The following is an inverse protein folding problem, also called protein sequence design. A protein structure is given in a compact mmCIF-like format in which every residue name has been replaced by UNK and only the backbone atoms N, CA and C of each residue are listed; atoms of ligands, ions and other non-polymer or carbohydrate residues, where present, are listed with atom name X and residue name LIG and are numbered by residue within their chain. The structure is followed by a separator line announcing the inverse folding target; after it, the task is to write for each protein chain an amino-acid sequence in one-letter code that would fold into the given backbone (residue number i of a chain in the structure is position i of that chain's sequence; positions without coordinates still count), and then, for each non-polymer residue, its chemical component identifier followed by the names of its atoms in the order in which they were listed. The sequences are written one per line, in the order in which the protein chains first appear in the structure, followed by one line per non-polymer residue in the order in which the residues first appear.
data_IF_673249514201
#
_entry.id   IF_673249514201
#
_cell.length_a   1.000
_cell.length_b   1.000
_cell.length_c   1.000
_cell.angle_alpha   90.00
_cell.angle_beta   90.00
_cell.angle_gamma   90.00
#
_symmetry.space_group_name_H-M   'P 1'
#
loop_
_entity.id
_entity.type
_entity.pdbx_description
1 polymer ?
#
# COMPACT_ATOMS: atom_id res chain seq x y z
N UNK A 1 16.66 35.65 -20.25
CA UNK A 1 15.47 35.38 -20.26
C UNK A 1 14.87 35.14 -18.67
N UNK A 2 14.34 36.41 -18.23
CA UNK A 2 14.09 36.96 -17.08
C UNK A 2 12.53 36.46 -16.84
N UNK A 3 12.46 35.17 -15.99
CA UNK A 3 11.37 34.53 -15.14
C UNK A 3 10.84 35.16 -14.15
N UNK A 4 10.22 36.39 -14.74
CA UNK A 4 9.39 37.48 -13.73
C UNK A 4 8.44 36.13 -12.64
N UNK A 5 9.30 35.68 -11.25
CA UNK A 5 8.36 35.29 -10.09
C UNK A 5 6.49 36.00 -10.11
N UNK A 6 6.14 35.75 -10.80
CA UNK A 6 4.58 36.98 -9.99
C UNK A 6 4.34 36.64 -9.00
N UNK A 7 4.37 37.35 -8.12
CA UNK A 7 3.70 37.68 -6.89
C UNK A 7 2.33 37.04 -6.85
N UNK A 8 2.38 36.25 -6.06
CA UNK A 8 0.78 35.35 -5.54
C UNK A 8 -0.29 36.68 -5.62
N UNK A 9 -1.25 36.79 -6.79
CA UNK A 9 -2.35 37.18 -6.63
C UNK A 9 -3.23 37.92 -5.61
N UNK A 10 -3.41 38.35 -5.13
CA UNK A 10 -4.59 39.33 -3.68
C UNK A 10 -5.46 38.08 -4.04
N UNK A 11 -6.05 37.82 -4.85
CA UNK A 11 -7.14 36.60 -5.21
C UNK A 11 -7.05 35.23 -4.67
N UNK A 12 -5.50 34.78 -4.93
CA UNK A 12 -5.36 33.53 -4.06
C UNK A 12 -5.42 33.28 -2.44
N UNK A 13 -5.18 34.58 -1.86
CA UNK A 13 -4.88 34.69 -0.42
C UNK A 13 -6.51 34.39 0.24
N UNK A 14 -7.85 34.88 -0.76
CA UNK A 14 -9.08 35.13 -0.46
C UNK A 14 -9.56 33.99 -0.87
N UNK A 15 -9.25 33.13 -1.58
CA UNK A 15 -9.88 31.39 -1.58
C UNK A 15 -9.84 30.80 -0.63
N UNK A 16 -10.58 29.81 -0.48
CA UNK A 16 -11.45 29.00 0.73
C UNK A 16 -9.72 27.64 0.54
N UNK A 17 -9.31 27.09 1.43
CA UNK A 17 -8.39 26.12 1.40
C UNK A 17 -9.15 24.77 0.83
N UNK A 18 -7.93 23.56 0.71
CA UNK A 18 -8.28 23.02 0.04
C UNK A 18 -8.25 21.67 1.42
N UNK A 19 -9.00 21.16 2.09
CA UNK A 19 -9.10 20.34 2.95
C UNK A 19 -8.37 18.37 2.37
N UNK A 20 -7.56 17.92 2.88
CA UNK A 20 -7.05 17.52 2.87
C UNK A 20 -7.44 15.95 3.77
N UNK A 21 -8.19 15.02 3.89
CA UNK A 21 -7.98 13.58 5.02
C UNK A 21 -7.31 12.93 5.01
N UNK A 22 -6.48 12.69 6.25
CA UNK A 22 -5.28 11.61 6.35
C UNK A 22 -3.98 12.21 5.88
N UNK A 23 -3.41 12.13 6.78
CA UNK A 23 -1.87 12.61 6.60
C UNK A 23 -0.92 11.13 6.10
N UNK A 24 -1.59 10.23 5.41
CA UNK A 24 -0.50 9.33 4.85
C UNK A 24 0.53 9.27 3.84
N UNK A 25 0.80 8.83 3.30
CA UNK A 25 2.01 9.27 1.88
C UNK A 25 0.76 9.95 0.68
N UNK A 26 -0.53 9.27 0.23
CA UNK A 26 -0.97 10.62 -0.32
C UNK A 26 -1.46 11.63 -0.27
N UNK A 27 -2.06 12.06 1.31
CA UNK A 27 -2.25 13.23 1.84
C UNK A 27 -1.16 14.29 1.60
N UNK A 28 0.07 13.58 2.23
CA UNK A 28 0.91 14.49 2.34
C UNK A 28 1.88 14.34 1.12
N UNK A 29 1.73 14.30 -0.12
CA UNK A 29 2.11 14.13 -1.38
C UNK A 29 1.66 15.10 -2.14
N UNK A 30 -0.11 14.91 -1.46
CA UNK A 30 -1.17 15.95 -2.73
C UNK A 30 -0.77 17.59 -1.71
N UNK A 31 -0.72 17.77 -0.23
CA UNK A 31 -0.65 18.62 -0.08
C UNK A 31 0.57 19.29 -0.31
N UNK A 32 1.97 18.37 -0.45
CA UNK A 32 3.13 19.41 -1.22
C UNK A 32 3.09 19.47 -2.60
N UNK A 33 2.15 18.93 -3.39
CA UNK A 33 1.91 19.16 -4.87
C UNK A 33 1.30 20.72 -5.06
N UNK A 34 0.37 21.22 -4.07
CA UNK A 34 -0.50 22.02 -4.12
C UNK A 34 0.21 23.49 -3.39
N UNK A 35 0.82 22.96 -2.34
CA UNK A 35 1.76 23.75 -2.20
C UNK A 35 2.83 24.57 -2.47
N UNK A 36 3.24 23.59 -3.44
CA UNK A 36 4.32 24.26 -4.82
C UNK A 36 3.74 24.62 -5.82
N UNK A 37 2.53 24.58 -5.83
CA UNK A 37 1.62 25.56 -7.26
C UNK A 37 0.85 26.26 -6.24
N UNK A 38 1.27 26.91 -5.52
CA UNK A 38 0.66 28.07 -4.50
C UNK A 38 -0.62 27.74 -4.23
N UNK A 39 -1.36 26.77 -4.25
CA UNK A 39 -2.63 26.46 -3.11
C UNK A 39 -2.67 25.75 -1.89
N UNK A 40 -3.35 26.90 -1.33
CA UNK A 40 -3.20 26.47 0.27
C UNK A 40 -4.06 25.60 0.57
N UNK A 41 -3.62 24.49 0.93
CA UNK A 41 -4.19 22.72 1.91
C UNK A 41 -4.06 23.39 3.11
N UNK A 42 -4.75 22.20 3.71
CA UNK A 42 -4.40 21.53 5.20
C UNK A 42 -4.67 20.54 5.24
N UNK A 43 -3.83 19.42 5.38
CA UNK A 43 -4.30 18.40 5.89
C UNK A 43 -4.69 17.98 7.31
N UNK A 44 -5.35 17.39 7.40
CA UNK A 44 -6.34 16.88 8.76
C UNK A 44 -6.24 15.44 8.84
N UNK A 45 -5.40 15.13 10.06
CA UNK A 45 -5.07 13.44 10.61
C UNK A 45 -5.77 13.15 12.25
N UNK A 46 -6.50 12.15 11.65
CA UNK A 46 -7.45 12.36 13.23
C UNK A 46 -6.23 11.73 14.46
N UNK A 47 -5.43 11.32 14.21
CA UNK A 47 -4.35 9.96 14.38
C UNK A 47 -3.57 11.41 15.29
N UNK A 48 -2.43 10.54 16.13
CA UNK A 48 -1.40 11.05 16.90
C UNK A 48 -0.19 11.89 16.25
N UNK A 49 -0.16 10.96 14.73
CA UNK A 49 1.04 10.74 14.07
C UNK A 49 0.66 10.94 12.68
N UNK A 50 1.66 11.40 11.67
CA UNK A 50 1.61 11.48 10.51
C UNK A 50 1.96 9.47 9.69
N UNK A 51 1.45 9.02 8.64
CA UNK A 51 2.08 7.88 7.68
C UNK A 51 0.97 6.85 7.76
N UNK A 52 0.05 6.84 8.06
CA UNK A 52 -0.81 5.55 8.19
C UNK A 52 -0.13 4.29 7.97
N UNK A 53 -0.59 3.47 7.01
CA UNK A 53 0.46 2.05 6.43
C UNK A 53 1.91 2.62 6.47
N UNK A 54 2.12 3.58 6.36
CA UNK A 54 3.97 3.54 6.19
C UNK A 54 4.23 4.56 7.44
N UNK A 55 3.43 3.42 8.20
CA UNK A 55 4.59 3.68 10.05
C UNK A 55 5.11 2.94 10.15
N UNK A 56 6.54 3.35 10.92
CA UNK A 56 7.71 2.44 11.58
C UNK A 56 7.53 2.67 13.01
N UNK A 57 7.92 1.43 13.73
CA UNK A 57 7.91 0.88 14.83
C UNK A 57 9.34 0.54 15.16
N UNK A 58 10.21 1.17 16.50
CA UNK A 58 11.29 0.75 16.88
C UNK A 58 11.08 0.81 18.30
N UNK A 59 11.60 -0.38 18.86
CA UNK A 59 11.42 -1.11 20.45
C UNK A 59 12.89 -0.84 21.02
N UNK A 60 12.47 -0.87 22.47
CA UNK A 60 13.96 -0.22 23.25
C UNK A 60 15.32 -1.17 22.96
N UNK A 61 15.03 -2.45 22.29
CA UNK A 61 16.13 -3.49 22.14
C UNK A 61 16.60 -3.05 20.80
N UNK A 62 16.31 -2.26 20.23
CA UNK A 62 16.53 -1.78 18.64
C UNK A 62 16.29 -2.50 17.07
N UNK A 63 15.17 -3.07 17.73
CA UNK A 63 14.26 -4.03 16.13
C UNK A 63 13.34 -2.53 15.80
N UNK A 64 13.33 -2.58 14.64
CA UNK A 64 12.49 -1.74 13.56
C UNK A 64 11.76 -2.48 12.56
N UNK A 65 10.41 -2.13 12.80
CA UNK A 65 9.11 -3.02 12.25
C UNK A 65 8.11 -2.09 11.31
N UNK A 66 7.63 -2.50 10.29
CA UNK A 66 6.97 -1.94 9.58
C UNK A 66 4.97 -2.72 9.64
N UNK A 67 4.30 -1.51 9.54
CA UNK A 67 3.38 -2.57 9.08
C UNK A 67 3.36 -3.87 8.05
N UNK A 68 3.87 -4.93 7.95
CA UNK A 68 4.22 -6.07 7.23
C UNK A 68 5.42 -5.47 6.02
N UNK A 69 5.72 -5.74 5.09
CA UNK A 69 6.58 -6.17 4.19
C UNK A 69 6.63 -4.65 3.11
N UNK A 70 8.09 -3.66 3.51
CA UNK A 70 8.17 -2.70 2.73
C UNK A 70 8.69 -2.51 1.71
N UNK A 71 8.81 -2.29 0.75
CA UNK A 71 10.29 -1.72 -0.23
C UNK A 71 9.98 -0.18 -1.03
N UNK A 72 11.23 0.32 -0.62
CA UNK A 72 11.07 1.57 -1.30
C UNK A 72 12.10 1.68 -2.47
N UNK A 73 11.57 2.39 -3.72
CA UNK A 73 12.57 2.27 -4.82
C UNK A 73 13.39 3.50 -4.67
N UNK A 74 14.65 4.07 -5.44
CA UNK A 74 15.92 4.93 -5.48
C UNK A 74 14.81 6.02 -5.94
N UNK A 75 14.40 5.64 -6.62
CA UNK A 75 13.31 6.51 -7.36
C UNK A 75 12.39 7.39 -6.51
N UNK A 76 11.39 6.81 -5.81
CA UNK A 76 10.50 7.17 -4.98
C UNK A 76 11.17 8.00 -4.00
N UNK A 77 12.14 7.78 -2.79
CA UNK A 77 13.19 7.93 -2.13
C UNK A 77 14.44 9.57 -2.53
N UNK A 78 14.33 9.87 -3.85
CA UNK A 78 14.81 11.01 -4.30
C UNK A 78 13.62 11.31 -4.42
N UNK A 79 12.46 11.33 -4.93
CA UNK A 79 11.16 12.23 -5.53
C UNK A 79 10.77 12.53 -4.40
N UNK A 80 10.71 12.07 -2.74
CA UNK A 80 10.52 12.41 -1.09
C UNK A 80 11.54 13.20 -0.80
N UNK A 81 12.84 13.22 -1.36
CA UNK A 81 13.88 14.01 -0.40
C UNK A 81 14.56 13.09 0.81
N UNK A 82 14.34 11.61 0.33
CA UNK A 82 14.76 11.11 1.32
C UNK A 82 16.22 10.01 0.81
N UNK A 83 16.59 10.34 0.14
CA UNK A 83 17.73 9.44 -0.48
C UNK A 83 18.81 9.63 0.28
N UNK A 84 19.44 10.59 1.23
CA UNK A 84 20.19 11.00 1.92
C UNK A 84 20.18 10.17 3.48
N UNK A 85 19.25 9.66 3.60
CA UNK A 85 18.94 8.89 4.84
C UNK A 85 18.57 7.25 4.25
N UNK A 86 18.03 6.76 2.95
CA UNK A 86 17.86 5.77 2.53
C UNK A 86 19.59 5.35 2.21
N UNK A 87 19.38 3.92 2.60
CA UNK A 87 20.45 2.52 2.40
C UNK A 87 19.87 2.11 0.83
N UNK A 88 21.03 1.81 0.20
CA UNK A 88 20.69 0.58 -0.78
C UNK A 88 20.76 -0.70 -0.13
N UNK A 89 19.30 -1.35 -0.79
CA UNK A 89 19.03 -2.63 -0.79
C UNK A 89 19.81 -3.45 -2.00
N UNK A 90 20.86 -4.27 -1.29
CA UNK A 90 21.93 -5.30 -1.99
C UNK A 90 20.61 -6.38 -2.80
N UNK A 91 20.26 -6.88 -1.62
CA UNK A 91 19.69 -8.46 -2.49
C UNK A 91 18.00 -8.15 -1.86
N UNK A 92 17.24 -8.89 -2.59
CA UNK A 92 16.07 -9.19 -2.38
C UNK A 92 15.02 -10.21 -3.51
N UNK A 93 14.79 -10.34 -2.93
CA UNK A 93 13.80 -12.23 -3.17
C UNK A 93 13.03 -12.65 -2.61
N UNK A 94 12.02 -13.55 -3.28
CA UNK A 94 11.22 -14.31 -2.52
C UNK A 94 11.15 -15.52 -3.16
N UNK A 95 11.07 -16.61 -1.66
CA UNK A 95 10.62 -17.93 -1.90
C UNK A 95 8.89 -18.80 -1.57
N UNK A 96 8.89 -19.66 -1.67
CA UNK A 96 7.36 -20.27 -2.05
C UNK A 96 7.65 -20.89 -0.82
N UNK A 97 7.09 -21.47 0.20
CA UNK A 97 6.97 -22.91 0.69
C UNK A 97 6.25 -24.01 0.15
N UNK A 98 6.67 -25.46 -0.18
CA UNK A 98 5.20 -26.40 -0.48
C UNK A 98 5.83 -27.58 0.79
N UNK A 99 5.22 -27.87 1.74
CA UNK A 99 5.61 -28.23 2.94
C UNK A 99 6.60 -28.02 3.18
N UNK A 100 7.89 -28.84 3.59
CA UNK A 100 9.07 -28.24 4.23
C UNK A 100 10.28 -28.05 3.18
N UNK A 101 9.71 -28.17 2.21
CA UNK A 101 10.70 -27.43 0.65
C UNK A 101 10.41 -26.30 0.37
N UNK A 102 11.17 -25.76 -0.29
CA UNK A 102 11.47 -24.25 -0.66
C UNK A 102 12.15 -24.20 -1.55
N UNK A 103 10.79 -22.92 -2.64
CA UNK A 103 11.24 -22.77 -3.85
C UNK A 103 11.42 -21.27 -4.02
N UNK A 104 12.52 -21.00 -4.92
CA UNK A 104 12.98 -19.47 -5.33
C UNK A 104 11.63 -18.93 -6.04
N UNK A 105 11.17 -17.94 -6.18
CA UNK A 105 10.13 -17.50 -6.64
C UNK A 105 10.33 -16.23 -7.68
N UNK A 106 10.26 -16.45 -9.54
CA UNK A 106 9.00 -17.51 -9.77
C UNK A 106 10.22 -18.77 -10.20
N UNK A 107 11.41 -18.50 -10.38
CA UNK A 107 12.22 -19.33 -11.47
C UNK A 107 12.18 -20.92 -10.58
N UNK A 108 12.36 -20.76 -9.52
CA UNK A 108 11.95 -22.27 -8.69
C UNK A 108 10.89 -23.38 -9.13
N UNK A 109 9.74 -22.75 -9.01
CA UNK A 109 8.45 -23.12 -9.58
C UNK A 109 8.79 -23.66 -10.78
N UNK A 110 9.13 -22.42 -11.47
CA UNK A 110 8.75 -22.61 -13.03
C UNK A 110 9.73 -23.60 -14.00
N UNK A 111 11.31 -24.58 -12.77
CA UNK A 111 11.66 -25.67 -13.48
C UNK A 111 10.75 -26.89 -13.14
N UNK A 112 9.76 -26.87 -12.28
CA UNK A 112 8.91 -28.12 -11.93
C UNK A 112 8.20 -28.74 -13.26
N UNK A 113 8.85 -29.68 -13.68
CA UNK A 113 7.99 -30.55 -15.06
C UNK A 113 6.65 -30.25 -14.78
N UNK A 114 5.84 -30.93 -13.56
CA UNK A 114 4.52 -30.60 -13.31
C UNK A 114 3.72 -29.06 -13.77
N UNK A 115 4.54 -28.08 -13.06
CA UNK A 115 3.82 -26.54 -13.61
C UNK A 115 4.05 -26.14 -14.98
N UNK A 116 5.56 -26.51 -15.23
CA UNK A 116 5.84 -26.11 -16.77
C UNK A 116 4.49 -26.87 -17.54
N UNK A 117 5.12 -28.16 -17.53
CA UNK A 117 3.71 -28.51 -18.56
C UNK A 117 1.66 -28.73 -18.08
N UNK A 118 1.71 -27.81 -16.93
CA UNK A 118 0.27 -27.75 -16.65
C UNK A 118 -0.05 -25.83 -17.62
N UNK A 119 1.47 -25.64 -17.35
CA UNK A 119 1.10 -23.79 -18.24
C UNK A 119 1.32 -24.06 -19.50
N UNK A 120 1.82 -24.89 -20.18
CA UNK A 120 2.06 -25.18 -21.47
C UNK A 120 0.42 -25.73 -22.14
N UNK A 121 0.08 -26.55 -21.39
CA UNK A 121 -1.85 -26.70 -21.77
C UNK A 121 -2.46 -25.37 -21.32
N UNK A 122 -2.40 -24.79 -20.50
CA UNK A 122 -3.30 -23.62 -20.55
C UNK A 122 -3.25 -23.09 -21.21
N UNK A 123 -1.95 -22.45 -21.96
CA UNK A 123 -1.75 -21.74 -23.30
C UNK A 123 -2.09 -22.12 -24.75
N UNK A 124 -2.20 -23.44 -24.84
CA UNK A 124 -3.06 -23.85 -25.87
C UNK A 124 -4.73 -24.18 -26.05
N UNK A 125 -5.27 -24.03 -25.14
CA UNK A 125 -6.34 -23.95 -24.00
C UNK A 125 -6.80 -23.02 -23.38
N UNK A 126 -6.61 -21.65 -23.68
CA UNK A 126 -7.25 -20.77 -22.47
C UNK A 126 -8.64 -20.77 -22.43
N UNK A 127 -9.27 -20.17 -20.90
CA UNK A 127 -9.73 -20.34 -20.85
C UNK A 127 -11.40 -18.92 -20.65
N UNK A 128 -12.19 -18.63 -20.95
CA UNK A 128 -13.04 -17.48 -20.65
C UNK A 128 -12.45 -17.40 -19.26
N UNK A 129 -12.13 -15.44 -18.83
CA UNK A 129 -12.02 -15.56 -18.01
C UNK A 129 -12.74 -14.69 -17.16
N UNK A 130 -13.65 -15.05 -16.26
CA UNK A 130 -14.94 -14.36 -15.23
C UNK A 130 -14.46 -14.14 -13.64
N UNK A 131 -13.28 -14.50 -13.29
CA UNK A 131 -12.97 -14.66 -11.95
C UNK A 131 -11.36 -14.63 -11.86
N UNK A 132 -10.92 -14.30 -10.69
CA UNK A 132 -9.67 -14.94 -9.91
C UNK A 132 -8.59 -15.93 -10.63
N UNK A 133 -9.86 -17.06 -10.40
CA UNK A 133 -9.34 -18.18 -10.17
C UNK A 133 -9.00 -18.90 -11.54
N UNK A 134 -9.90 -17.85 -12.50
CA UNK A 134 -10.08 -18.54 -14.28
C UNK A 134 -8.03 -17.69 -14.69
N UNK A 135 -8.23 -16.35 -13.97
CA UNK A 135 -7.23 -15.96 -14.54
C UNK A 135 -5.65 -16.63 -14.07
N UNK A 136 -5.92 -16.70 -12.81
CA UNK A 136 -4.36 -17.76 -12.47
C UNK A 136 -4.43 -19.16 -13.15
N UNK A 137 -5.41 -19.87 -13.61
CA UNK A 137 -5.36 -20.97 -14.01
C UNK A 137 -4.86 -21.01 -15.65
N UNK A 138 -5.27 -19.64 -16.29
CA UNK A 138 -4.56 -18.75 -17.92
C UNK A 138 -3.26 -18.87 -17.63
N UNK A 139 -2.94 -18.07 -16.28
CA UNK A 139 -1.69 -17.11 -16.49
C UNK A 139 -0.65 -18.46 -15.78
N UNK A 140 -0.74 -19.49 -14.95
CA UNK A 140 0.25 -20.28 -14.13
C UNK A 140 -0.17 -21.81 -14.91
N UNK A 141 -0.56 -22.13 -14.98
CA UNK A 141 -1.51 -23.16 -15.57
C UNK A 141 -1.98 -23.79 -14.05
N UNK A 142 -3.00 -25.11 -14.04
CA UNK A 142 -4.10 -25.47 -13.28
C UNK A 142 -3.22 -25.60 -12.14
N UNK A 143 -2.30 -26.52 -12.12
CA UNK A 143 -1.12 -27.21 -11.01
C UNK A 143 -0.91 -26.04 -10.13
N UNK A 144 0.26 -24.85 -10.32
CA UNK A 144 0.43 -23.80 -10.10
C UNK A 144 -0.63 -22.71 -9.43
N UNK A 145 -1.62 -22.49 -10.20
CA UNK A 145 -2.79 -22.10 -9.66
C UNK A 145 -3.20 -22.66 -8.35
N UNK A 146 -3.53 -23.69 -8.32
CA UNK A 146 -4.29 -24.42 -7.63
C UNK A 146 -3.36 -24.73 -6.17
N UNK A 147 -2.34 -24.89 -6.85
CA UNK A 147 -1.39 -25.08 -5.50
C UNK A 147 -0.50 -23.89 -4.44
N UNK A 148 -0.56 -22.66 -5.57
CA UNK A 148 0.07 -21.69 -5.08
C UNK A 148 -1.11 -20.55 -4.95
N UNK A 149 -1.03 -19.85 -6.72
CA UNK A 149 -1.51 -18.34 -6.23
C UNK A 149 -3.23 -18.52 -5.96
N UNK A 150 -4.03 -19.17 -6.15
CA UNK A 150 -5.29 -19.64 -5.59
C UNK A 150 -5.42 -19.27 -3.75
N UNK A 151 -4.34 -20.47 -3.12
CA UNK A 151 -4.70 -20.16 -1.55
C UNK A 151 -4.24 -18.87 -1.35
N UNK A 152 -2.60 -18.47 -1.81
CA UNK A 152 -2.27 -16.88 -1.50
C UNK A 152 -3.32 -16.02 -1.69
N UNK A 153 -3.94 -15.56 -2.98
CA UNK A 153 -4.93 -15.06 -3.43
C UNK A 153 -6.22 -15.05 -2.52
N UNK A 154 -6.69 -16.25 -1.96
CA UNK A 154 -7.69 -16.01 -0.62
C UNK A 154 -7.24 -16.18 0.68
N UNK A 155 -5.80 -15.76 0.93
CA UNK A 155 -5.27 -15.70 2.34
C UNK A 155 -5.54 -13.78 2.64
N UNK A 156 -4.93 -13.36 1.77
CA UNK A 156 -4.93 -11.87 1.37
C UNK A 156 -6.24 -11.28 1.20
N UNK A 157 -7.15 -11.82 0.47
CA UNK A 157 -8.23 -11.25 -0.04
C UNK A 157 -9.14 -11.54 0.81
N UNK A 158 -9.13 -12.27 1.52
CA UNK A 158 -10.35 -13.01 2.74
C UNK A 158 -11.83 -13.54 1.62
N UNK A 159 -11.63 -13.82 0.62
CA UNK A 159 -12.59 -14.20 0.12
C UNK A 159 -12.34 -15.58 -1.17
N UNK A 160 -13.35 -16.45 -1.79
CA UNK A 160 -13.17 -17.57 -2.52
C UNK A 160 -12.40 -16.55 -3.72
N UNK A 161 -11.66 -17.50 -5.02
CA UNK A 161 -10.78 -16.70 -6.09
C UNK A 161 -12.02 -16.41 -7.07
N UNK A 162 -12.95 -17.46 -6.87
CA UNK A 162 -13.93 -17.34 -7.89
C UNK A 162 -15.44 -16.26 -7.77
N UNK A 163 -14.98 -15.78 -6.75
CA UNK A 163 -15.81 -14.41 -5.95
C UNK A 163 -15.06 -13.23 -6.35
N UNK A 164 -13.61 -13.33 -6.93
CA UNK A 164 -12.74 -12.68 -6.83
C UNK A 164 -12.47 -12.05 -8.56
N UNK A 165 -12.23 -10.52 -8.72
CA UNK A 165 -12.08 -9.93 -9.76
C UNK A 165 -10.77 -10.07 -10.32
N UNK A 166 -10.82 -10.42 -11.71
CA UNK A 166 -9.24 -11.03 -12.69
C UNK A 166 -8.71 -10.02 -12.03
N UNK A 167 -8.45 -8.67 -11.94
CA UNK A 167 -8.00 -7.21 -11.57
C UNK A 167 -6.74 -7.86 -10.50
N UNK A 168 -7.26 -8.81 -9.34
CA UNK A 168 -6.10 -9.60 -8.56
C UNK A 168 -5.13 -9.85 -9.15
N UNK A 169 -4.85 -10.01 -10.14
CA UNK A 169 -3.95 -10.35 -10.90
C UNK A 169 -2.71 -9.71 -11.46
N UNK A 170 -3.65 -8.50 -11.40
CA UNK A 170 -2.89 -7.07 -11.99
C UNK A 170 -1.81 -7.02 -10.90
N UNK A 171 -1.36 -7.16 -9.49
CA UNK A 171 -0.69 -7.12 -8.32
C UNK A 171 0.77 -8.09 -8.95
N UNK A 172 0.36 -8.75 -9.64
CA UNK A 172 1.66 -10.08 -10.16
C UNK A 172 2.29 -9.05 -11.26
N UNK A 173 4.11 -9.39 -11.08
CA UNK A 173 4.90 -8.82 -11.83
C UNK A 173 4.39 -9.71 -13.71
N UNK A 174 4.29 -8.86 -14.32
CA UNK A 174 3.93 -8.86 -16.07
C UNK A 174 5.77 -9.15 -16.12
N UNK A 175 5.46 -10.65 -17.49
CA UNK A 175 6.71 -10.86 -18.70
C UNK A 175 7.57 -11.93 -17.77
N UNK A 176 7.77 -12.92 -17.96
CA UNK A 176 9.23 -13.62 -17.12
C UNK A 176 10.28 -13.65 -18.18
N UNK A 177 10.67 -13.29 -19.05
CA UNK A 177 11.66 -12.40 -19.69
C UNK A 177 12.61 -11.07 -19.03
N UNK A 178 11.66 -10.33 -18.87
CA UNK A 178 11.38 -9.05 -17.94
C UNK A 178 11.99 -9.11 -16.69
N UNK A 179 11.70 -10.37 -16.07
CA UNK A 179 11.85 -10.63 -14.56
C UNK A 179 13.43 -11.31 -14.43
N UNK A 180 13.82 -12.12 -15.84
CA UNK A 180 15.05 -12.79 -15.85
C UNK A 180 15.67 -11.14 -15.71
N UNK A 181 15.63 -10.32 -17.16
CA UNK A 181 16.62 -9.48 -17.50
C UNK A 181 16.83 -8.61 -16.10
N UNK A 182 15.97 -8.39 -15.43
CA UNK A 182 15.95 -7.33 -14.15
C UNK A 182 16.56 -7.97 -13.12
N UNK A 183 16.84 -9.17 -12.60
CA UNK A 183 17.12 -10.34 -11.63
C UNK A 183 18.42 -10.28 -12.30
N UNK A 184 18.77 -10.37 -13.64
CA UNK A 184 19.96 -11.08 -13.97
C UNK A 184 21.26 -9.36 -13.45
N UNK A 185 20.43 -8.28 -14.16
CA UNK A 185 20.88 -6.94 -13.86
C UNK A 185 21.11 -6.62 -12.04
N UNK A 186 20.26 -7.43 -11.37
CA UNK A 186 20.43 -7.12 -9.94
C UNK A 186 22.27 -8.06 -9.15
N UNK A 187 21.97 -9.44 -10.23
CA UNK A 187 23.16 -10.21 -9.81
C UNK A 187 24.27 -8.77 -10.38
N UNK A 188 24.30 -8.93 -11.33
CA UNK A 188 25.57 -7.57 -11.96
C UNK A 188 25.70 -6.72 -11.53
N UNK A 189 24.79 -5.51 -10.84
CA UNK A 189 25.23 -4.06 -10.40
C UNK A 189 25.05 -4.31 -8.69
N UNK A 190 25.17 -5.78 -8.09
CA UNK A 190 24.93 -5.45 -6.59
C UNK A 190 24.24 -5.10 -5.93
N UNK A 191 22.83 -4.67 -6.89
CA UNK A 191 21.42 -3.78 -5.96
C UNK A 191 20.36 -4.63 -6.49
N UNK A 192 19.60 -4.56 -5.37
CA UNK A 192 18.09 -5.10 -5.94
C UNK A 192 17.55 -4.24 -6.38
N UNK A 193 17.60 -4.53 -8.13
CA UNK A 193 16.77 -4.06 -8.69
C UNK A 193 15.17 -4.39 -8.45
N UNK A 194 14.63 -3.03 -8.90
CA UNK A 194 12.62 -3.49 -8.74
C UNK A 194 12.25 -3.91 -9.79
N UNK A 195 11.28 -5.09 -9.66
CA UNK A 195 10.58 -5.62 -10.72
C UNK A 195 9.27 -5.60 -9.86
N UNK A 196 8.25 -5.64 -10.76
CA UNK A 196 6.85 -5.52 -10.63
C UNK A 196 6.59 -4.04 -9.36
N UNK A 197 7.24 -3.09 -9.30
CA UNK A 197 7.13 -2.17 -8.03
C UNK A 197 6.67 -0.93 -8.72
N UNK A 198 6.10 -0.31 -9.82
CA UNK A 198 5.18 0.67 -10.17
C UNK A 198 4.87 0.03 -11.52
N UNK A 199 3.52 0.48 -11.71
CA UNK A 199 2.68 0.32 -12.93
C UNK A 199 2.79 1.97 -13.70
N UNK A 200 2.91 3.13 -12.85
CA UNK A 200 2.83 4.28 -13.16
C UNK A 200 4.47 4.71 -14.01
N UNK A 201 5.06 4.51 -13.53
CA UNK A 201 6.62 4.43 -13.71
C UNK A 201 7.19 3.43 -14.52
N UNK A 202 8.31 3.67 -15.66
CA UNK A 202 8.58 2.31 -16.32
C UNK A 202 9.89 1.66 -15.55
N UNK A 203 9.96 0.41 -15.32
CA UNK A 203 11.13 0.00 -14.44
C UNK A 203 12.23 -0.19 -15.53
N UNK A 204 13.56 -0.15 -14.90
CA UNK A 204 14.80 -0.07 -15.42
C UNK A 204 15.46 -0.69 -14.84
N UNK A 205 16.82 -1.59 -14.88
CA UNK A 205 18.09 -1.58 -14.00
C UNK A 205 18.67 -0.41 -13.38
N UNK A 206 17.82 0.98 -13.62
CA UNK A 206 18.64 2.15 -12.81
C UNK A 206 17.60 2.50 -11.61
N UNK A 207 16.36 1.40 -11.38
CA UNK A 207 15.88 1.83 -10.38
C UNK A 207 15.90 0.50 -9.89
N UNK A 208 16.35 0.44 -8.28
CA UNK A 208 16.54 -0.60 -7.63
C UNK A 208 16.20 0.21 -6.07
N UNK A 209 16.18 -1.21 -5.21
CA UNK A 209 15.84 -0.95 -3.77
C UNK A 209 16.23 -0.50 -2.54
N UNK A 210 15.82 0.71 -2.29
CA UNK A 210 16.61 1.61 -1.05
C UNK A 210 15.91 1.34 -0.24
N UNK A 211 16.18 1.78 1.49
CA UNK A 211 15.74 1.64 2.55
C UNK A 211 16.16 2.70 3.78
N UNK A 212 15.03 3.64 4.25
CA UNK A 212 15.75 4.83 5.16
C UNK A 212 15.76 3.86 6.36
N UNK A 213 17.36 3.90 6.98
CA UNK A 213 17.58 4.01 8.38
C UNK A 213 16.27 4.56 9.47
N UNK A 214 15.87 3.43 10.03
CA UNK A 214 14.41 3.78 11.30
C UNK A 214 13.45 3.66 10.65
N UNK A 215 13.51 2.55 9.94
CA UNK A 215 12.16 2.51 9.07
C UNK A 215 11.26 3.25 7.98
N UNK A 216 10.01 2.94 7.20
CA UNK A 216 9.64 3.29 5.85
C UNK A 216 9.17 4.64 6.15
N UNK A 217 8.67 5.18 7.71
CA UNK A 217 8.04 6.58 8.25
C UNK A 217 9.37 7.60 7.81
N UNK A 218 10.29 7.06 7.94
CA UNK A 218 11.52 8.26 7.68
C UNK A 218 11.71 8.86 6.21
N UNK A 219 10.50 7.99 5.20
CA UNK A 219 10.32 8.11 4.02
C UNK A 219 9.69 9.68 3.73
N UNK A 220 8.62 9.81 4.63
CA UNK A 220 7.88 10.87 4.64
C UNK A 220 8.50 12.45 5.58
N UNK A 221 9.46 12.36 6.65
CA UNK A 221 10.01 13.16 7.21
C UNK A 221 10.47 14.38 6.22
N UNK A 222 11.01 14.19 5.50
CA UNK A 222 11.15 15.69 4.49
C UNK A 222 10.29 16.28 3.81
N UNK A 223 8.91 15.65 3.42
CA UNK A 223 7.67 16.20 3.51
C UNK A 223 7.10 16.49 4.37
N UNK A 224 7.03 16.03 5.75
CA UNK A 224 6.22 16.33 6.71
C UNK A 224 7.51 17.86 7.43
N UNK A 225 8.33 17.98 7.16
CA UNK A 225 9.66 18.87 7.79
C UNK A 225 8.99 20.41 6.82
N UNK A 226 9.47 20.36 5.47
CA UNK A 226 8.22 21.51 4.73
C UNK A 226 6.96 21.87 5.31
N UNK A 227 5.76 20.64 5.27
CA UNK A 227 4.38 20.97 5.24
C UNK A 227 4.59 21.70 6.61
N UNK A 228 4.83 21.57 7.74
CA UNK A 228 4.86 22.32 8.96
C UNK A 228 3.59 22.70 9.48
N UNK A 229 2.85 23.43 9.87
CA UNK A 229 1.77 24.18 10.37
C UNK A 229 0.50 23.46 9.67
N UNK A 230 0.77 23.42 7.99
CA UNK A 230 -0.12 23.05 7.10
C UNK A 230 -0.81 21.25 7.47
N UNK A 231 -0.28 21.06 8.86
CA UNK A 231 -0.76 19.28 9.00
C UNK A 231 -1.46 19.52 10.44
N UNK A 232 -2.47 19.06 10.86
CA UNK A 232 -3.08 19.25 11.71
C UNK A 232 -3.34 17.61 12.37
N UNK A 233 -2.58 17.41 13.35
CA UNK A 233 -2.41 16.18 13.80
C UNK A 233 -4.08 16.17 14.64
N UNK A 234 -4.43 15.38 15.24
CA UNK A 234 -6.12 15.33 16.47
C UNK A 234 -6.79 15.72 15.53
N UNK A 235 -6.85 16.03 14.71
CA UNK A 235 -8.05 16.54 13.98
C UNK A 235 -8.54 15.65 12.98
N UNK A 236 -10.07 15.32 13.81
CA UNK A 236 -10.65 14.34 13.07
C UNK A 236 -11.74 14.60 11.98
N UNK A 237 -11.87 14.24 10.64
CA UNK A 237 -13.00 15.17 9.73
C UNK A 237 -14.08 14.42 10.52
N UNK A 238 -15.25 14.97 10.83
CA UNK A 238 -16.34 14.36 10.75
C UNK A 238 -17.47 14.03 9.91
N UNK A 239 -17.25 15.27 8.65
CA UNK A 239 -18.37 15.80 7.65
C UNK A 239 -17.75 16.52 6.80
N UNK A 240 -18.30 16.09 5.34
CA UNK A 240 -18.01 16.51 4.21
C UNK A 240 -19.02 17.52 3.97
N UNK A 241 -19.78 17.97 3.95
CA UNK A 241 -21.18 19.02 3.51
C UNK A 241 -20.41 19.38 1.72
N UNK A 242 -22.20 18.71 1.19
CA UNK A 242 -22.15 19.14 -0.43
C UNK A 242 -23.54 19.54 -0.18
N UNK A 243 -23.59 20.97 -1.30
CA UNK A 243 -24.35 21.88 -1.83
C UNK A 243 -24.60 21.82 -2.86
N UNK A 244 -25.54 21.52 -4.02
CA UNK A 244 -25.91 21.61 -5.14
C UNK A 244 -24.90 20.82 -5.79
N UNK A 245 -24.60 19.63 -5.13
CA UNK A 245 -23.91 18.77 -6.02
C UNK A 245 -22.23 19.35 -5.74
N UNK A 246 -22.29 20.03 -4.98
CA UNK A 246 -20.92 20.64 -4.53
C UNK A 246 -20.14 20.68 -3.17
N UNK A 247 -18.90 20.35 -3.31
CA UNK A 247 -18.40 20.06 -1.65
C UNK A 247 -18.46 22.31 -1.55
N UNK A 248 -19.04 21.76 -0.13
CA UNK A 248 -19.08 23.43 0.27
C UNK A 248 -18.22 23.83 1.47
N UNK A 249 -17.93 22.73 2.67
CA UNK A 249 -16.99 23.14 4.07
C UNK A 249 -17.09 21.50 4.43
N UNK A 250 -16.01 21.38 5.51
CA UNK A 250 -16.31 20.66 6.11
C UNK A 250 -15.95 20.64 7.53
N UNK A 251 -16.54 19.43 8.34
CA UNK A 251 -16.55 19.49 9.76
C UNK A 251 -15.35 19.25 10.86
N UNK A 252 -14.36 19.77 11.11
CA UNK A 252 -13.44 19.57 12.37
C UNK A 252 -13.43 19.23 13.71
N UNK A 253 -13.32 18.20 14.35
CA UNK A 253 -13.26 18.99 15.97
C UNK A 253 -14.54 20.28 15.74
N UNK A 254 -15.87 19.78 15.95
CA UNK A 254 -16.63 20.14 16.42
C UNK A 254 -17.22 21.44 15.35
N UNK A 255 -15.90 22.11 14.73
CA UNK A 255 -16.07 23.26 13.86
C UNK A 255 -16.08 23.42 12.38
N UNK A 256 -17.26 24.15 11.84
CA UNK A 256 -17.24 23.85 10.61
C UNK A 256 -15.97 24.83 9.59
N UNK A 257 -15.83 24.64 8.36
CA UNK A 257 -14.19 25.29 7.49
C UNK A 257 -15.02 25.16 6.37
N UNK A 258 -15.32 26.23 5.86
CA UNK A 258 -15.68 26.24 3.96
C UNK A 258 -14.35 26.11 3.36
N UNK A 259 -14.36 24.93 2.70
CA UNK A 259 -13.11 24.74 1.71
C UNK A 259 -13.75 25.01 -0.05
N UNK A 260 -12.22 24.76 -1.01
CA UNK A 260 -12.88 24.67 -2.13
C UNK A 260 -12.97 23.25 -2.55
N UNK A 261 -12.17 22.92 -2.23
CA UNK A 261 -11.95 21.20 -2.46
C UNK A 261 -11.84 20.08 -1.04
N UNK A 262 -12.19 18.54 -1.74
CA UNK A 262 -11.87 18.42 -0.22
C UNK A 262 -10.98 16.94 -1.39
N UNK A 263 -9.81 16.42 -0.52
CA UNK A 263 -9.02 15.22 -0.95
C UNK A 263 -9.16 14.48 0.09
N UNK A 264 -9.48 13.38 -0.05
CA UNK A 264 -10.20 12.19 0.66
C UNK A 264 -8.79 11.17 0.36
N UNK A 265 -8.42 10.85 1.64
CA UNK A 265 -7.09 9.48 1.32
C UNK A 265 -8.46 8.53 2.33
N UNK A 266 -9.20 8.39 3.00
CA UNK A 266 -10.48 7.97 3.53
C UNK A 266 -10.74 6.58 2.94
N UNK A 267 -11.03 5.21 3.15
CA UNK A 267 -11.59 3.84 3.00
C UNK A 267 -12.86 4.20 2.29
N UNK A 268 -12.76 3.71 1.13
CA UNK A 268 -14.30 4.54 -0.10
C UNK A 268 -15.70 3.70 1.12
N UNK A 269 -15.73 2.85 1.40
CA UNK A 269 -16.70 2.59 2.71
C UNK A 269 -17.02 3.77 3.58
N UNK A 270 -16.51 4.40 3.80
CA UNK A 270 -16.33 5.21 5.01
C UNK A 270 -16.96 6.68 4.47
N UNK A 271 -16.94 7.08 3.14
CA UNK A 271 -17.19 8.22 1.99
C UNK A 271 -18.39 8.03 2.49
N UNK A 272 -19.72 7.29 2.21
CA UNK A 272 -21.54 7.76 2.27
C UNK A 272 -21.83 7.89 4.08
N UNK A 273 -20.94 7.92 4.64
CA UNK A 273 -21.09 8.05 6.16
C UNK A 273 -20.94 9.62 6.31
N UNK A 274 -19.07 9.70 5.91
CA UNK A 274 -18.57 11.04 6.13
C UNK A 274 -19.08 12.71 5.46
N UNK A 275 -19.68 11.95 4.08
CA UNK A 275 -20.23 12.56 2.90
C UNK A 275 -21.74 13.02 3.18
N UNK A 276 -21.95 14.32 3.38
CA UNK A 276 -23.45 14.66 4.19
C UNK A 276 -24.52 15.86 2.59
N UNK A 277 -25.70 15.19 2.34
CA UNK A 277 -25.75 16.14 1.21
C UNK A 277 -26.12 15.77 0.06
N UNK A 278 -25.60 14.07 -0.13
CA UNK A 278 -25.37 13.43 -1.02
C UNK A 278 -26.13 11.87 -1.26
N UNK A 279 -26.92 11.24 -2.02
CA UNK A 279 -26.54 10.15 -2.68
C UNK A 279 -26.32 9.46 -2.90
N UNK A 280 -25.13 9.87 -3.84
CA UNK A 280 -24.28 9.33 -5.26
C UNK A 280 -23.42 8.36 -4.46
N UNK A 281 -23.13 8.37 -3.17
CA UNK A 281 -21.71 7.34 -2.40
C UNK A 281 -21.82 6.45 -1.69
N UNK A 282 -23.81 6.06 -1.64
CA UNK A 282 -24.41 5.07 -0.91
C UNK A 282 -23.72 3.74 -1.34
N UNK A 283 -23.46 3.26 -2.37
CA UNK A 283 -23.20 2.08 -3.02
C UNK A 283 -21.87 1.93 -2.64
N UNK A 284 -20.95 3.01 -2.09
CA UNK A 284 -19.69 2.50 -1.68
C UNK A 284 -19.49 1.88 -0.28
N UNK A 285 -20.71 2.18 0.47
CA UNK A 285 -20.63 1.09 2.00
C UNK A 285 -20.48 -0.62 2.31
N UNK A 286 -20.59 -0.91 0.63
CA UNK A 286 -20.86 -2.74 0.71
C UNK A 286 -19.58 -3.00 0.57
N UNK A 287 -18.17 -1.87 0.23
CA UNK A 287 -17.04 -2.02 -0.35
C UNK A 287 -16.33 -2.50 0.82
N UNK A 288 -15.41 -3.63 0.72
CA UNK A 288 -14.86 -4.28 2.15
C UNK A 288 -13.50 -4.31 2.36
N UNK A 289 -12.90 -4.02 3.08
CA UNK A 289 -11.48 -4.53 2.89
C UNK A 289 -10.78 -5.63 4.01
N UNK A 290 -9.77 -6.25 3.56
CA UNK A 290 -8.96 -7.01 4.10
C UNK A 290 -8.59 -7.04 5.50
N UNK A 291 -8.95 -7.51 6.87
CA UNK A 291 -8.27 -7.11 7.93
C UNK A 291 -7.04 -8.19 8.48
N UNK A 292 -5.56 -7.16 8.87
CA UNK A 292 -4.54 -8.47 8.61
C UNK A 292 -3.88 -8.10 10.36
N UNK A 293 -3.35 -9.16 10.89
CA UNK A 293 -2.23 -8.65 11.83
C UNK A 293 -0.64 -9.57 11.24
N UNK A 294 -0.19 -8.64 11.98
CA UNK A 294 1.43 -8.42 11.59
C UNK A 294 2.08 -9.09 13.16
N UNK A 295 2.57 -10.35 12.92
CA UNK A 295 3.21 -11.04 14.33
C UNK A 295 4.90 -10.94 13.96
N UNK A 296 5.52 -10.08 14.82
CA UNK A 296 6.88 -10.12 14.84
C UNK A 296 7.47 -11.08 16.08
N UNK A 297 8.24 -11.75 15.36
CA UNK A 297 8.99 -12.66 16.47
C UNK A 297 10.80 -12.93 16.01
N UNK A 298 11.42 -12.94 17.46
CA UNK A 298 12.80 -12.15 17.15
C UNK A 298 13.99 -13.71 17.36
N UNK A 299 14.66 -13.71 16.67
CA UNK A 299 15.23 -14.77 16.59
C UNK A 299 17.47 -14.46 16.67
N UNK A 300 17.89 -15.58 16.75
CA UNK A 300 19.34 -15.37 16.94
C UNK A 300 19.35 -15.79 15.45
N UNK A 301 21.10 -14.66 14.98
CA UNK A 301 21.50 -15.23 13.99
C UNK A 301 20.51 -14.07 12.78
N UNK A 302 21.03 -14.67 11.61
CA UNK A 302 20.55 -13.98 10.10
C UNK A 302 20.21 -14.87 9.09
N UNK A 303 19.70 -14.67 8.28
CA UNK A 303 19.37 -14.80 6.75
C UNK A 303 18.42 -16.65 7.38
N UNK A 304 18.02 -16.49 7.86
CA UNK A 304 17.20 -17.79 8.26
C UNK A 304 15.87 -18.58 7.50
N UNK A 305 15.72 -17.39 6.76
CA UNK A 305 14.52 -17.71 5.93
C UNK A 305 15.15 -18.15 4.56
N UNK A 306 14.76 -18.94 3.37
CA UNK A 306 15.70 -18.90 2.18
C UNK A 306 15.57 -17.81 1.60
N UNK A 307 14.94 -16.54 1.39
CA UNK A 307 15.18 -15.19 0.91
C UNK A 307 14.72 -14.58 2.13
N UNK A 308 14.61 -13.09 1.59
CA UNK A 308 13.98 -12.49 2.32
C UNK A 308 12.34 -11.97 2.57
N UNK A 309 11.66 -12.50 2.27
CA UNK A 309 10.08 -13.47 2.14
C UNK A 309 9.82 -14.56 1.36
N UNK A 310 8.94 -15.43 2.22
CA UNK A 310 8.63 -16.75 2.15
C UNK A 310 6.95 -16.56 1.76
N UNK A 311 6.62 -16.53 1.20
CA UNK A 311 5.08 -17.07 0.60
C UNK A 311 4.56 -18.20 1.16
N UNK A 312 3.51 -18.98 2.24
CA UNK A 312 2.78 -19.77 2.32
C UNK A 312 1.64 -20.29 2.14
N UNK A 313 1.34 -20.72 1.30
CA UNK A 313 0.07 -20.91 0.37
C UNK A 313 -0.31 -21.93 1.07
N UNK A 314 0.07 -22.48 2.22
CA UNK A 314 -0.95 -24.24 2.94
C UNK A 314 -1.68 -22.94 4.39
N UNK A 315 -2.66 -23.55 3.54
CA UNK A 315 -4.26 -22.87 4.13
C UNK A 315 -4.17 -23.45 5.74
N UNK A 316 -3.29 -24.60 6.05
CA UNK A 316 -3.59 -24.79 7.60
C UNK A 316 -2.44 -24.18 8.50
N UNK A 317 -1.48 -23.12 8.14
CA UNK A 317 -0.87 -22.37 8.50
C UNK A 317 -1.44 -21.28 8.67
N UNK A 318 -1.08 -20.23 10.07
CA UNK A 318 -1.92 -19.23 10.27
C UNK A 318 -1.74 -18.14 9.43
N UNK A 319 -0.71 -18.05 8.82
CA UNK A 319 0.04 -16.95 7.68
C UNK A 319 0.03 -17.49 6.74
N UNK A 320 0.07 -16.76 5.90
CA UNK A 320 0.58 -16.85 4.51
C UNK A 320 1.51 -16.12 4.00
N UNK A 321 2.08 -15.45 4.57
CA UNK A 321 3.49 -15.12 4.33
C UNK A 321 4.55 -14.40 5.70
N UNK A 322 5.67 -14.72 5.48
CA UNK A 322 6.93 -14.71 6.79
C UNK A 322 7.64 -13.55 5.92
N UNK A 323 8.46 -12.43 6.95
CA UNK A 323 9.39 -11.62 6.12
C UNK A 323 10.36 -11.45 7.12
N UNK A 324 11.37 -11.85 6.61
CA UNK A 324 13.42 -11.40 7.28
C UNK A 324 13.69 -10.18 6.59
N UNK A 325 12.93 -9.12 7.04
CA UNK A 325 13.59 -7.36 6.63
C UNK A 325 14.73 -7.55 6.80
N UNK A 326 15.52 -7.95 8.36
CA UNK A 326 16.94 -7.78 8.11
C UNK A 326 17.65 -8.23 7.13
N UNK A 327 17.15 -9.61 6.72
CA UNK A 327 17.88 -10.03 5.57
C UNK A 327 18.49 -8.93 4.39
N UNK A 328 17.43 -8.84 4.22
CA UNK A 328 17.67 -7.18 2.68
C UNK A 328 18.77 -5.74 3.47
N UNK A 329 17.80 -5.70 4.68
CA UNK A 329 17.86 -4.46 5.52
C UNK A 329 18.70 -4.79 6.70
N UNK A 330 19.72 -5.21 6.77
CA UNK A 330 20.32 -5.57 8.44
C UNK A 330 20.42 -4.35 9.18
N UNK A 331 20.02 -3.26 9.57
CA UNK A 331 19.96 -2.46 9.81
C UNK A 331 18.72 -2.18 11.09
N UNK A 332 17.46 -2.81 10.48
CA UNK A 332 16.99 -3.21 11.24
C UNK A 332 16.43 -4.17 12.08
N UNK A 333 17.49 -4.62 12.82
CA UNK A 333 17.62 -5.08 13.50
C UNK A 333 19.11 -5.21 13.90
N UNK A 334 19.40 -5.74 15.35
CA UNK A 334 20.95 -5.82 16.23
C UNK A 334 21.39 -6.64 15.55
N UNK A 335 22.98 -6.38 16.04
CA UNK A 335 24.23 -6.96 15.31
C UNK A 335 23.77 -8.96 15.58
N UNK A 336 23.63 -9.78 14.76
CA UNK A 336 23.76 -11.12 14.89
C UNK A 336 22.08 -11.21 15.29
N UNK A 337 21.14 -10.69 14.71
CA UNK A 337 19.85 -11.22 15.71
C UNK A 337 19.26 -10.71 13.91
N UNK A 338 18.01 -11.38 14.27
CA UNK A 338 16.87 -11.11 12.91
C UNK A 338 15.85 -10.82 13.74
N UNK A 339 14.67 -10.67 12.87
CA UNK A 339 13.33 -10.49 13.33
C UNK A 339 12.38 -11.13 11.74
N UNK A 340 11.72 -11.84 12.37
CA UNK A 340 10.96 -12.44 11.20
C UNK A 340 9.34 -11.90 11.79
N UNK A 341 8.60 -11.14 10.77
CA UNK A 341 6.98 -10.63 10.70
C UNK A 341 5.90 -11.42 9.61
N UNK A 342 5.14 -12.30 10.44
CA UNK A 342 4.23 -13.26 9.71
C UNK A 342 2.96 -12.08 9.47
N UNK A 343 2.46 -12.19 8.28
CA UNK A 343 0.86 -11.71 8.06
C UNK A 343 -0.14 -12.80 8.06
N UNK A 344 -0.80 -12.23 8.92
CA UNK A 344 -2.18 -13.14 9.18
C UNK A 344 -3.54 -12.55 8.40
N UNK A 345 -4.24 -13.33 7.56
CA UNK A 345 -5.27 -12.63 7.20
C UNK A 345 -6.56 -12.90 8.05
N UNK A 346 -7.44 -11.91 8.65
CA UNK A 346 -8.42 -12.13 9.44
C UNK A 346 -9.28 -11.34 9.24
N UNK A 347 -10.75 -11.74 9.43
CA UNK A 347 -12.16 -10.76 9.97
C UNK A 347 -12.24 -9.85 11.30
N UNK A 348 -12.03 -8.67 11.69
CA UNK A 348 -12.38 -7.98 12.90
C UNK A 348 -13.61 -8.91 14.05
N UNK A 349 -12.83 -9.03 14.74
CA UNK A 349 -13.63 -10.00 15.66
C UNK A 349 -13.87 -11.32 15.45
N UNK A 350 -13.01 -11.53 14.71
CA UNK A 350 -12.71 -13.29 14.19
C UNK A 350 -12.10 -13.98 15.60
N UNK A 351 -12.11 -15.32 15.87
CA UNK A 351 -10.90 -15.74 16.85
C UNK A 351 -9.52 -15.45 16.56
N UNK A 352 -8.92 -15.11 15.28
CA UNK A 352 -7.34 -14.47 15.35
C UNK A 352 -7.35 -12.83 15.77
N UNK A 353 -8.29 -11.94 15.30
CA UNK A 353 -8.37 -11.09 15.36
C UNK A 353 -8.41 -10.64 17.44
N UNK A 354 -9.40 -11.65 18.14
CA UNK A 354 -9.58 -11.54 19.60
C UNK A 354 -8.62 -12.18 20.24
N UNK A 355 -7.71 -13.02 19.22
CA UNK A 355 -6.98 -13.71 20.35
C UNK A 355 -5.59 -12.60 20.95
N UNK A 356 -5.18 -13.34 22.29
CA UNK A 356 -3.75 -12.80 22.89
C UNK A 356 -2.45 -12.75 22.41
N UNK A 357 -1.66 -11.65 22.63
CA UNK A 357 -0.38 -11.43 21.70
C UNK A 357 0.21 -12.67 21.54
N UNK A 358 0.25 -12.99 22.87
CA UNK A 358 1.09 -14.84 23.27
C UNK A 358 0.48 -15.64 22.56
N UNK A 359 -0.60 -16.06 22.34
CA UNK A 359 -1.69 -17.00 21.28
C UNK A 359 -0.84 -16.80 20.21
N UNK A 360 -0.97 -15.87 19.88
CA UNK A 360 -0.80 -15.36 18.12
C UNK A 360 0.97 -15.64 18.02
N UNK A 361 1.87 -15.18 18.98
CA UNK A 361 3.44 -15.30 18.47
C UNK A 361 3.59 -16.94 19.15
N UNK A 362 3.26 -17.95 19.96
CA UNK A 362 3.32 -19.19 20.15
C UNK A 362 2.49 -19.98 18.81
N UNK A 363 1.30 -19.55 18.08
CA UNK A 363 1.06 -19.96 17.02
C UNK A 363 1.62 -19.93 15.87
N UNK A 364 2.06 -18.58 15.25
CA UNK A 364 3.57 -18.20 14.61
C UNK A 364 4.35 -18.96 14.34
N UNK A 365 4.91 -19.28 15.62
CA UNK A 365 6.51 -19.84 15.94
C UNK A 365 6.14 -21.85 15.91
N UNK A 366 4.88 -22.33 15.71
CA UNK A 366 4.66 -23.73 16.05
C UNK A 366 4.11 -24.18 14.22
N UNK A 367 3.78 -22.54 13.34
CA UNK A 367 3.41 -22.83 12.12
C UNK A 367 4.91 -22.88 11.64
N UNK A 368 6.11 -21.71 11.68
CA UNK A 368 7.61 -21.99 11.16
C UNK A 368 8.26 -22.96 11.43
N UNK A 369 7.98 -23.60 12.76
CA UNK A 369 8.90 -25.04 12.82
C UNK A 369 8.30 -25.91 12.23
N UNK A 370 6.79 -26.32 11.79
CA UNK A 370 6.23 -27.19 11.05
C UNK A 370 6.90 -26.77 9.50
N UNK A 371 7.02 -26.05 9.09
CA UNK A 371 8.28 -26.14 8.11
C UNK A 371 9.92 -25.89 8.32
N UNK A 372 10.69 -25.02 9.22
CA UNK A 372 11.66 -25.15 9.67
C UNK A 372 12.18 -25.19 11.07
N UNK A 373 11.79 -27.36 11.43
CA UNK A 373 11.94 -27.48 12.88
C UNK A 373 12.93 -26.86 13.35
N UNK A 374 14.14 -27.14 13.02
CA UNK A 374 15.71 -26.30 13.28
C UNK A 374 15.31 -24.85 14.17
N UNK A 375 14.46 -24.27 14.00
CA UNK A 375 14.43 -22.29 14.22
C UNK A 375 13.92 -22.44 15.31
N UNK A 376 13.25 -23.03 16.17
CA UNK A 376 12.41 -22.93 17.34
C UNK A 376 13.89 -22.71 18.40
N UNK A 377 14.94 -23.79 18.41
CA UNK A 377 16.03 -23.10 19.44
C UNK A 377 17.00 -21.67 19.32
N UNK A 378 16.57 -21.29 17.93
CA UNK A 378 17.22 -19.86 17.92
C UNK A 378 15.68 -18.86 18.14
N UNK A 379 14.64 -19.45 18.54
CA UNK A 379 13.33 -18.17 18.93
C UNK A 379 14.32 -17.53 20.09
N UNK A 380 13.84 -16.46 20.23
CA UNK A 380 14.83 -15.59 21.48
C UNK A 380 13.31 -14.43 22.08
N UNK A 381 12.10 -14.57 21.61
CA UNK A 381 10.77 -13.88 22.13
C UNK A 381 10.09 -12.86 21.06
N UNK A 382 9.05 -13.19 21.40
CA UNK A 382 8.00 -11.87 20.33
C UNK A 382 8.40 -10.45 20.40
N UNK A 383 7.83 -9.99 19.17
CA UNK A 383 8.24 -8.29 19.33
C UNK A 383 6.84 -8.02 19.42
N UNK A 384 6.75 -6.21 18.51
CA UNK A 384 5.47 -5.69 19.06
C UNK A 384 4.76 -6.10 17.89
N UNK A 385 3.44 -6.53 18.24
CA UNK A 385 2.03 -7.13 17.01
C UNK A 385 1.42 -5.96 16.87
N UNK A 386 1.17 -5.74 15.59
CA UNK A 386 -0.22 -4.77 15.16
C UNK A 386 -0.66 -5.64 14.29
N UNK A 387 -1.92 -4.49 14.43
CA UNK A 387 -3.19 -4.97 14.01
C UNK A 387 -4.02 -3.46 12.99
N UNK A 388 -4.13 -4.36 11.96
CA UNK A 388 -5.01 -3.21 10.94
C UNK A 388 -6.35 -3.66 10.32
N UNK A 389 -7.26 -3.06 10.41
CA UNK A 389 -8.56 -3.70 10.02
C UNK A 389 -8.71 -2.83 8.29
N UNK A 390 -7.75 -2.33 7.70
CA UNK A 390 -7.87 -2.08 6.47
C UNK A 390 -6.48 -2.28 5.52
N UNK A 391 -6.07 -3.10 5.28
CA UNK A 391 -5.10 -3.63 5.06
C UNK A 391 -5.07 -3.60 3.43
N UNK A 392 -6.10 -4.71 2.96
CA UNK A 392 -6.13 -4.99 1.26
C UNK A 392 -7.45 -4.32 1.38
N UNK A 393 -7.43 -3.68 0.25
CA UNK A 393 -9.15 -3.88 -0.91
C UNK A 393 -9.24 -5.51 -1.34
N UNK A 394 -10.64 -5.84 -0.99
CA UNK A 394 -11.03 -7.07 -1.11
C UNK A 394 -12.05 -6.79 -2.55
N UNK A 395 -10.86 -7.03 -3.77
CA UNK A 395 -11.65 -7.10 -5.08
C UNK A 395 -12.68 -8.31 -5.47
N UNK A 396 -13.94 -7.94 -5.13
CA UNK A 396 -15.14 -9.29 -5.32
C UNK A 396 -15.62 -8.62 -7.04
N UNK A 397 -15.45 -9.71 -7.78
CA UNK A 397 -16.10 -9.47 -9.01
C UNK A 397 -17.37 -8.63 -9.11
N UNK A 398 -18.35 -8.58 -8.27
CA UNK A 398 -19.62 -7.80 -8.40
C UNK A 398 -19.25 -6.42 -8.06
N UNK A 399 -17.82 -5.70 -7.58
CA UNK A 399 -18.12 -4.39 -7.09
C UNK A 399 -16.87 -3.64 -8.54
N UNK A 400 -16.91 -4.38 -9.52
CA UNK A 400 -15.78 -4.36 -10.32
C UNK A 400 -15.81 -2.82 -11.17
N UNK A 401 -17.78 -2.81 -11.84
CA UNK A 401 -18.57 -1.74 -12.59
C UNK A 401 -18.12 -0.66 -11.61
N UNK A 402 -18.63 -0.68 -10.42
CA UNK A 402 -18.74 0.62 -9.50
C UNK A 402 -17.61 1.21 -9.58
N UNK A 403 -16.21 0.28 -9.04
CA UNK A 403 -15.33 0.53 -9.01
C UNK A 403 -14.52 1.34 -9.70
N UNK A 404 -14.53 0.76 -11.16
CA UNK A 404 -13.80 1.88 -12.53
C UNK A 404 -14.83 3.15 -11.75
N UNK A 405 -16.14 3.20 -12.27
CA UNK A 405 -16.88 4.29 -12.50
C UNK A 405 -16.52 5.50 -11.21
N UNK A 406 -16.31 4.88 -9.88
CA UNK A 406 -15.70 5.67 -8.87
C UNK A 406 -14.06 6.20 -8.72
N UNK A 407 -13.28 5.23 -9.63
CA UNK A 407 -12.06 5.39 -10.00
C UNK A 407 -12.25 7.11 -11.03
N UNK A 408 -12.81 6.82 -11.86
CA UNK A 408 -12.61 8.10 -12.97
C UNK A 408 -13.88 9.60 -12.23
N UNK A 409 -14.62 9.31 -11.62
CA UNK A 409 -15.19 10.60 -10.82
C UNK A 409 -15.95 10.04 -9.66
N UNK A 410 -15.50 11.07 -7.99
CA UNK A 410 -16.54 10.52 -7.55
C UNK A 410 -17.92 10.99 -7.31
N UNK A 411 -18.59 11.63 -8.39
CA UNK A 411 -20.04 12.28 -8.70
C UNK A 411 -20.13 13.30 -7.49
N UNK A 412 -19.37 13.83 -7.10
CA UNK A 412 -19.43 15.26 -6.02
C UNK A 412 -18.57 16.46 -6.85
N UNK A 413 -18.82 16.97 -6.92
CA UNK A 413 -18.10 18.56 -7.63
C UNK A 413 -17.06 18.57 -6.73
N UNK A 414 -15.67 18.43 -6.88
CA UNK A 414 -14.75 18.90 -5.44
C UNK A 414 -14.18 18.22 -4.84
N UNK A 415 -15.20 16.43 -4.51
CA UNK A 415 -14.36 15.85 -3.78
C UNK A 415 -13.43 14.72 -4.47
N UNK A 416 -12.58 15.30 -4.42
CA UNK A 416 -11.08 14.07 -4.89
C UNK A 416 -10.94 12.67 -4.11
N UNK A 417 -10.95 11.28 -4.52
CA UNK A 417 -10.66 10.22 -3.50
C UNK A 417 -9.52 9.63 -3.92
N UNK A 418 -8.22 9.34 -3.03
CA UNK A 418 -6.87 9.20 -3.51
C UNK A 418 -6.15 8.10 -2.88
N UNK A 419 -4.88 7.92 -3.34
CA UNK A 419 -4.29 6.72 -2.86
C UNK A 419 -4.75 5.15 -2.51
N UNK A 420 -4.37 4.30 -2.00
CA UNK A 420 -4.50 2.86 -1.94
C UNK A 420 -6.29 2.77 -1.51
N UNK A 421 -6.56 3.10 -0.46
CA UNK A 421 -7.88 3.43 0.50
C UNK A 421 -9.02 4.00 -0.22
N UNK A 422 -8.15 5.20 -0.56
CA UNK A 422 -9.14 6.24 -1.20
C UNK A 422 -9.36 5.90 -2.65
N UNK A 423 -9.06 5.10 -3.42
CA UNK A 423 -9.72 4.18 -4.53
C UNK A 423 -9.80 2.92 -4.67
N UNK A 424 -9.81 2.30 -3.72
CA UNK A 424 -9.88 1.06 -3.57
C UNK A 424 -8.93 0.33 -4.30
N UNK A 425 -8.18 0.39 -4.61
CA UNK A 425 -6.61 -0.31 -5.53
C UNK A 425 -5.58 -0.49 -4.97
N UNK A 426 -5.06 -1.65 -5.36
CA UNK A 426 -3.94 -2.46 -4.96
C UNK A 426 -2.70 -1.49 -5.85
N UNK A 427 -2.33 -0.34 -4.68
CA UNK A 427 -1.31 0.69 -5.27
C UNK A 427 -0.13 0.00 -4.03
N UNK A 428 0.96 -0.07 -4.79
CA UNK A 428 2.43 0.22 -4.08
C UNK A 428 2.54 1.69 -3.48
N UNK A 429 3.39 1.99 -3.10
CA UNK A 429 3.81 3.22 -2.09
C UNK A 429 4.20 3.90 -3.22
N UNK A 430 4.93 3.64 -4.46
CA UNK A 430 5.84 4.63 -5.55
C UNK A 430 4.55 5.11 -6.37
N UNK A 431 3.64 4.26 -6.92
CA UNK A 431 2.13 4.30 -7.50
C UNK A 431 1.65 5.10 -6.97
N UNK A 432 0.89 5.35 -5.82
CA UNK A 432 0.20 6.26 -4.65
C UNK A 432 1.20 7.62 -4.88
N UNK A 433 2.25 7.64 -4.52
CA UNK A 433 2.80 9.11 -5.16
C UNK A 433 2.45 10.05 -6.57
N UNK A 434 3.19 8.97 -7.02
CA UNK A 434 3.02 9.43 -8.75
C UNK A 434 1.67 9.38 -9.65
N UNK A 435 0.45 8.84 -9.22
CA UNK A 435 -0.99 9.06 -9.01
C UNK A 435 -1.55 10.23 -8.63
N UNK A 436 -1.29 10.26 -6.97
CA UNK A 436 -1.91 11.40 -6.25
C UNK A 436 -0.78 12.48 -7.63
N UNK A 437 -0.19 12.98 -7.71
CA UNK A 437 0.31 13.98 -8.41
C UNK A 437 -0.33 14.36 -9.58
N UNK A 438 -0.40 13.44 -10.22
CA UNK A 438 -0.89 13.35 -11.87
C UNK A 438 -2.39 13.85 -11.44
N UNK A 439 -3.19 13.42 -10.15
CA UNK A 439 -4.74 13.79 -9.61
C UNK A 439 -4.47 15.54 -9.35
N UNK A 440 -3.62 15.52 -9.00
CA UNK A 440 -3.15 17.47 -8.32
C UNK A 440 -3.28 18.46 -9.88
N UNK A 441 -2.92 18.07 -10.70
CA UNK A 441 -3.44 18.52 -12.24
C UNK A 441 -4.75 19.03 -11.80
N UNK A 442 -5.92 17.45 -12.17
CA UNK A 442 -7.47 18.15 -12.14
C UNK A 442 -7.52 19.08 -10.89
N UNK A 443 -7.23 18.67 -9.82
CA UNK A 443 -7.52 19.34 -8.26
C UNK A 443 -7.54 21.24 -8.63
N UNK A 444 -6.06 21.26 -9.09
CA UNK A 444 -5.29 22.64 -9.48
C UNK A 444 -6.32 23.34 -10.56
N UNK A 445 -6.84 22.71 -11.63
CA UNK A 445 -7.84 23.04 -12.76
C UNK A 445 -9.22 23.62 -11.98
N UNK A 446 -9.55 22.62 -10.85
CA UNK A 446 -10.74 22.47 -10.66
C UNK A 446 -10.35 24.20 -9.65
N UNK A 447 -9.70 24.36 -8.79
CA UNK A 447 -9.33 25.50 -7.89
C UNK A 447 -9.26 26.65 -8.59
N UNK A 448 -9.08 26.42 -9.72
CA UNK A 448 -8.34 27.90 -10.44
C UNK A 448 -9.76 28.70 -11.03
N UNK A 449 -10.51 27.19 -12.03
CA UNK A 449 -11.92 28.17 -12.38
C UNK A 449 -12.94 28.41 -11.08
N UNK A 450 -12.96 27.97 -9.62
CA UNK A 450 -13.48 28.12 -8.90
C UNK A 450 -12.93 29.78 -7.71
N UNK A 451 -11.64 30.20 -7.98
CA UNK A 451 -11.25 31.55 -8.04
C UNK A 451 -11.96 32.12 -8.46
N UNK A 452 -11.80 31.99 -10.31
CA UNK A 452 -12.29 33.41 -11.46
C UNK A 452 -13.66 33.39 -11.29
N UNK A 453 -14.70 32.26 -10.65
CA UNK A 453 -16.03 32.18 -11.17
C UNK A 453 -16.34 32.63 -10.02
N UNK A 454 -15.95 32.70 -8.40
CA UNK A 454 -15.44 33.94 -7.18
C UNK A 454 -15.53 35.39 -7.76
N UNK A 455 -14.03 35.72 -8.35
CA UNK A 455 -14.09 36.96 -8.66
C UNK A 455 -14.83 37.71 -9.56
N UNK A 456 -15.60 37.07 -10.52
CA UNK A 456 -16.65 37.28 -11.06
C UNK A 456 -18.28 37.83 -10.50
N UNK A 457 -18.37 37.27 -9.69
CA UNK A 457 -19.20 37.32 -8.55
C UNK A 457 -18.99 38.34 -7.86
N UNK A 458 -17.50 39.12 -7.58
CA UNK A 458 -17.98 40.03 -6.57
C UNK A 458 -17.72 40.85 -7.21
N UNK A 459 -18.15 40.87 -8.83
CA UNK A 459 -17.26 42.29 -9.22
C UNK A 459 -18.79 42.81 -9.95
N UNK A 460 -19.07 41.55 -10.33
CA UNK A 460 -20.78 41.93 -10.43
C UNK A 460 -21.64 42.79 -9.14
#
# INVERSE_FOLDING_TARGET
MNIAVQAPSVWRRLAKPVAIIGAGIAGLTAAYDLERRGIRATVFEGGRAVGGMASSFKDAEGYTYDFGAHFVSNRLADAMGASAISRTVRHYGEAVALGQKSYSYPFGLALSPRYAASAVAARLKPRPVGNAADWFRNAYGEALAEDVAIPLAEAWSGAPADQLSPAVGNKLAAGVMKTFMLKAASRLSGRAVCNGYSHEMPESPRVYHVYPEGGVAKLLEPTVARLGDSIALESKVERVYVENGRVAAVKVNGREIGVSAVISTAPVHVLPRLVEGTGVLDELGGFRYRPMIFVNLRFEGRNLLPDTMLWVPDRTQPFFRVTEAPFSMPWLAPEGRTQLTFDIGCEVGDSWWTMSDEKLAEACLDGLCRIYPHLRERYIGAGGLLKTPLAYPVYLARYEERRRNFAESTGVDGLYSIGRNGEFAHLLMEDIYWRTRKRMDDVADYVGRDVEAAAVRSAA
#
